data_IF_198798008235
#
_entry.id   IF_198798008235
#
_cell.length_a   1.000
_cell.length_b   1.000
_cell.length_c   1.000
_cell.angle_alpha   90.00
_cell.angle_beta   90.00
_cell.angle_gamma   90.00
#
_symmetry.space_group_name_H-M   'P 1'
#
loop_
_entity.id
_entity.type
_entity.pdbx_description
1 polymer ?
#
# COMPACT_ATOMS: atom_id res chain seq x y z
N UNK A 1 -19.53 -5.63 -60.63
CA UNK A 1 -18.26 -4.77 -59.98
C UNK A 1 -17.90 -6.33 -58.92
N UNK A 2 -16.89 -6.77 -58.99
CA UNK A 2 -17.39 -8.28 -58.01
C UNK A 2 -17.58 -7.89 -56.99
N UNK A 3 -17.60 -9.03 -56.15
CA UNK A 3 -18.07 -8.77 -54.16
C UNK A 3 -16.94 -9.43 -53.89
N UNK A 4 -16.36 -10.68 -54.37
CA UNK A 4 -14.84 -10.76 -54.21
C UNK A 4 -13.60 -10.07 -54.34
N UNK A 5 -13.85 -9.07 -54.96
CA UNK A 5 -12.34 -8.19 -55.12
C UNK A 5 -12.86 -7.56 -53.48
N UNK A 6 -13.87 -7.44 -52.75
CA UNK A 6 -14.51 -6.55 -51.96
C UNK A 6 -13.89 -7.55 -50.61
N UNK A 7 -14.35 -8.65 -50.72
CA UNK A 7 -14.05 -9.67 -49.71
C UNK A 7 -12.42 -9.43 -49.47
N UNK A 8 -11.46 -9.52 -50.52
CA UNK A 8 -10.02 -9.81 -50.69
C UNK A 8 -9.82 -8.15 -49.99
N UNK A 9 -10.23 -6.98 -50.10
CA UNK A 9 -9.72 -5.53 -49.70
C UNK A 9 -9.98 -5.77 -47.85
N UNK A 10 -10.94 -6.05 -47.52
CA UNK A 10 -11.56 -5.64 -46.25
C UNK A 10 -10.51 -7.01 -45.06
N UNK A 11 -10.17 -8.34 -45.73
CA UNK A 11 -9.00 -8.94 -45.64
C UNK A 11 -7.70 -8.93 -45.12
N UNK A 12 -7.56 -8.15 -46.32
CA UNK A 12 -6.05 -7.10 -46.15
C UNK A 12 -5.99 -6.18 -44.95
N UNK A 13 -7.11 -5.49 -45.09
CA UNK A 13 -6.59 -4.18 -44.32
C UNK A 13 -6.73 -4.88 -42.62
N UNK A 14 -7.61 -5.72 -42.23
CA UNK A 14 -7.64 -6.66 -40.95
C UNK A 14 -5.89 -7.32 -40.73
N UNK A 15 -5.53 -7.86 -41.74
CA UNK A 15 -4.44 -8.39 -41.64
C UNK A 15 -3.16 -7.44 -41.88
N UNK A 16 -2.99 -6.19 -42.15
CA UNK A 16 -2.30 -5.05 -42.00
C UNK A 16 -2.55 -4.19 -40.23
N UNK A 17 -3.82 -4.77 -39.81
CA UNK A 17 -3.99 -4.20 -38.48
C UNK A 17 -3.23 -5.51 -37.26
N UNK A 18 -2.77 -6.50 -37.76
CA UNK A 18 -1.66 -7.18 -36.57
C UNK A 18 -0.93 -6.79 -36.29
N UNK A 19 -0.32 -5.69 -34.93
CA UNK A 19 0.77 -6.00 -34.72
C UNK A 19 0.76 -4.77 -34.07
N UNK A 20 0.30 -3.60 -33.24
CA UNK A 20 0.35 -2.70 -31.94
C UNK A 20 -0.58 -3.31 -31.10
N UNK A 21 -0.22 -4.19 -30.41
CA UNK A 21 -1.06 -4.56 -29.44
C UNK A 21 -0.75 -3.08 -28.16
N UNK A 22 -1.96 -3.15 -27.21
CA UNK A 22 -1.29 -2.21 -26.70
C UNK A 22 -0.50 -2.19 -25.70
N UNK A 23 -0.23 -3.84 -24.94
CA UNK A 23 0.60 -4.13 -24.69
C UNK A 23 2.33 -4.17 -25.33
N UNK A 24 2.66 -3.90 -25.97
CA UNK A 24 3.86 -3.58 -26.59
C UNK A 24 4.21 -2.49 -26.51
N UNK A 25 3.59 -1.46 -25.87
CA UNK A 25 3.74 -0.27 -25.59
C UNK A 25 3.63 -0.15 -24.55
N UNK A 26 4.46 0.73 -22.94
CA UNK A 26 4.36 0.62 -21.86
C UNK A 26 3.86 2.18 -22.11
N UNK A 27 2.32 2.16 -22.22
CA UNK A 27 2.09 3.47 -21.65
C UNK A 27 1.33 4.19 -20.03
N UNK A 28 1.24 5.00 -19.78
CA UNK A 28 1.17 5.57 -18.59
C UNK A 28 -0.23 4.78 -18.59
N UNK A 29 -1.25 4.43 -18.56
CA UNK A 29 -2.08 3.73 -17.89
C UNK A 29 -2.33 2.48 -18.08
N UNK A 30 -1.22 1.24 -18.43
CA UNK A 30 -1.18 0.20 -18.47
C UNK A 30 0.06 0.16 -17.33
N UNK A 31 0.94 1.40 -17.33
CA UNK A 31 2.23 1.25 -15.96
C UNK A 31 1.44 1.67 -15.12
N UNK A 32 -0.06 2.23 -14.52
CA UNK A 32 -0.80 2.80 -13.49
C UNK A 32 -2.00 1.55 -13.35
N UNK A 33 -2.17 1.22 -14.52
CA UNK A 33 -3.10 -0.35 -14.10
C UNK A 33 -2.51 -1.83 -13.71
N UNK A 34 -0.86 -1.71 -14.27
CA UNK A 34 0.12 -2.87 -13.37
C UNK A 34 0.25 -2.59 -12.06
N UNK A 35 0.40 -1.11 -11.89
CA UNK A 35 1.30 -0.74 -9.65
C UNK A 35 -0.20 -0.95 -9.37
N UNK A 36 -1.00 -0.62 -9.70
CA UNK A 36 -2.54 -0.41 -8.63
C UNK A 36 -3.14 -2.14 -9.06
N UNK A 37 -3.04 -2.84 -9.58
CA UNK A 37 -2.73 -4.18 -9.55
C UNK A 37 -1.91 -5.33 -8.61
N UNK A 38 -0.69 -4.93 -8.52
CA UNK A 38 0.34 -5.48 -7.30
C UNK A 38 0.27 -5.80 -6.09
N UNK A 39 0.48 -6.47 -5.51
CA UNK A 39 0.03 -6.38 -4.22
C UNK A 39 0.66 -5.50 -2.84
N UNK A 40 1.32 -4.57 -3.45
CA UNK A 40 2.05 -3.48 -2.63
C UNK A 40 0.82 -2.06 -2.59
N UNK A 41 -0.15 -2.12 -3.65
CA UNK A 41 -1.02 -1.43 -3.56
C UNK A 41 -2.54 -1.93 -2.98
N UNK A 42 -2.93 -3.21 -3.40
CA UNK A 42 -3.69 -3.88 -2.85
C UNK A 42 -3.68 -4.52 -1.32
N UNK A 43 -2.40 -4.47 -0.46
CA UNK A 43 -2.09 -4.77 0.82
C UNK A 43 -2.61 -3.45 1.47
N UNK A 44 -3.14 -3.87 2.75
CA UNK A 44 -3.63 -2.85 3.53
C UNK A 44 -2.66 -2.68 4.53
N UNK A 45 -1.96 -1.39 5.33
CA UNK A 45 -1.09 -1.73 6.22
C UNK A 45 -2.07 -1.67 7.41
N UNK A 46 -1.74 -2.46 8.46
CA UNK A 46 -2.16 -3.26 9.57
C UNK A 46 -1.67 -2.18 10.90
N UNK A 47 -2.47 -1.76 11.69
CA UNK A 47 -1.86 -1.83 13.03
C UNK A 47 -2.42 -2.46 14.39
N UNK A 48 -1.47 -2.83 14.98
CA UNK A 48 -1.59 -3.71 16.39
C UNK A 48 -1.93 -3.05 17.43
N UNK A 49 -3.26 -3.09 17.75
CA UNK A 49 -3.25 -2.89 19.24
C UNK A 49 -3.62 -3.77 20.04
N UNK A 50 -2.00 -3.31 21.24
CA UNK A 50 -2.22 -4.35 22.39
C UNK A 50 -2.73 -3.83 23.59
N UNK A 51 -3.78 -4.37 24.33
CA UNK A 51 -4.58 -3.91 25.69
C UNK A 51 -4.02 -4.83 26.67
N UNK A 52 -4.01 -4.68 27.78
CA UNK A 52 -3.30 -4.92 29.00
C UNK A 52 -1.74 -4.58 29.44
N UNK A 53 -1.31 -5.17 30.20
CA UNK A 53 0.39 -4.90 30.26
C UNK A 53 1.31 -4.91 29.43
N UNK A 54 1.58 -3.74 28.76
CA UNK A 54 2.49 -3.13 28.08
C UNK A 54 4.13 -2.75 28.84
N UNK A 55 4.91 -2.51 28.00
CA UNK A 55 6.34 -1.98 28.28
C UNK A 55 6.14 -0.64 28.26
N UNK A 56 6.93 0.46 28.95
CA UNK A 56 7.07 1.90 28.56
C UNK A 56 7.36 2.49 26.99
N UNK A 57 8.44 1.82 26.95
CA UNK A 57 8.81 1.91 25.34
C UNK A 57 7.65 1.62 24.34
N UNK A 58 6.20 0.60 24.47
CA UNK A 58 5.55 0.81 23.69
C UNK A 58 4.41 1.55 23.93
N UNK A 59 4.20 2.14 25.02
CA UNK A 59 2.97 2.72 25.58
C UNK A 59 3.29 4.49 25.63
N UNK A 60 4.61 4.77 25.14
CA UNK A 60 4.98 6.16 25.15
C UNK A 60 5.02 6.30 23.42
N UNK A 61 4.79 4.90 22.48
CA UNK A 61 5.23 5.17 21.10
C UNK A 61 3.90 6.23 20.50
N UNK A 62 4.53 6.71 19.62
CA UNK A 62 3.52 8.10 18.78
C UNK A 62 2.34 7.39 18.60
N UNK A 63 1.90 6.33 18.16
CA UNK A 63 0.42 5.81 17.75
C UNK A 63 -0.32 5.67 18.95
N UNK A 64 0.49 5.04 20.06
CA UNK A 64 -0.42 4.81 21.59
C UNK A 64 -1.11 6.66 21.91
N UNK A 65 0.59 7.21 21.80
CA UNK A 65 0.01 8.29 22.48
C UNK A 65 -0.89 9.44 21.49
N UNK A 66 -1.47 9.13 19.92
CA UNK A 66 -2.41 10.17 19.61
C UNK A 66 -3.58 9.01 19.70
N UNK A 67 -3.84 7.79 20.00
CA UNK A 67 -5.11 7.04 20.50
C UNK A 67 -5.50 7.45 21.81
N UNK A 68 -4.17 7.47 23.01
CA UNK A 68 -4.58 8.51 24.32
C UNK A 68 -5.23 9.70 24.34
N UNK A 69 -4.17 10.80 22.98
CA UNK A 69 -5.05 11.89 23.02
C UNK A 69 -6.43 12.06 22.79
N UNK A 70 -6.68 10.97 21.56
CA UNK A 70 -7.95 11.19 21.02
C UNK A 70 -9.03 10.29 22.14
N UNK A 71 -8.35 9.92 23.14
CA UNK A 71 -9.27 9.54 24.79
C UNK A 71 -9.67 8.14 24.16
N UNK A 72 -9.43 7.39 22.55
CA UNK A 72 -9.57 5.99 23.42
C UNK A 72 -8.83 4.62 23.78
N UNK A 73 -7.71 5.37 24.45
CA UNK A 73 -7.10 4.09 25.27
C UNK A 73 -6.94 5.28 26.78
N UNK A 74 -6.61 4.38 28.17
CA UNK A 74 -6.10 5.12 28.76
C UNK A 74 -4.83 3.94 29.58
N UNK A 75 -4.14 4.53 30.14
CA UNK A 75 -2.92 3.43 30.64
C UNK A 75 -2.96 3.89 32.28
N UNK A 76 -2.85 2.92 33.27
CA UNK A 76 -2.46 2.83 34.36
C UNK A 76 -0.97 2.21 34.73
N UNK A 77 -0.15 2.99 35.35
CA UNK A 77 1.28 2.79 35.79
C UNK A 77 1.18 1.22 36.63
N UNK A 78 1.49 0.21 36.35
CA UNK A 78 1.43 -1.09 37.11
C UNK A 78 2.68 -1.58 37.52
N UNK A 79 3.27 -2.55 38.44
CA UNK A 79 3.88 -3.75 38.58
C UNK A 79 4.73 -4.24 37.40
N UNK A 80 5.29 -4.13 36.84
CA UNK A 80 5.99 -5.52 35.88
C UNK A 80 6.01 -6.56 35.67
N UNK A 81 5.84 -7.41 35.13
CA UNK A 81 6.01 -8.51 34.81
C UNK A 81 7.74 -9.36 34.54
N UNK A 82 7.63 -10.47 34.99
CA UNK A 82 9.05 -11.02 34.92
C UNK A 82 9.55 -10.56 33.24
N UNK A 83 8.58 -10.44 31.99
CA UNK A 83 8.22 -10.97 30.92
C UNK A 83 7.88 -9.49 29.96
N UNK A 84 7.81 -8.62 31.09
CA UNK A 84 7.45 -7.23 29.85
C UNK A 84 8.21 -6.47 31.26
N UNK A 85 9.51 -5.97 31.00
CA UNK A 85 10.00 -4.93 31.42
C UNK A 85 11.28 -4.31 30.46
N UNK A 86 11.76 -3.18 31.13
CA UNK A 86 12.30 -2.76 32.13
C UNK A 86 10.81 -1.85 32.61
N UNK A 87 10.75 -1.33 34.16
CA UNK A 87 9.57 -0.53 34.58
C UNK A 87 10.04 1.04 33.87
N UNK A 88 8.96 1.91 33.48
CA UNK A 88 7.78 1.68 34.66
C UNK A 88 6.90 0.67 33.17
N UNK A 89 5.76 -0.65 33.77
CA UNK A 89 4.54 -0.62 33.00
C UNK A 89 3.27 0.29 32.92
N UNK A 90 2.79 -0.39 31.88
CA UNK A 90 1.39 -0.43 31.83
C UNK A 90 0.27 -0.75 31.29
N UNK A 91 -0.87 -0.79 32.23
CA UNK A 91 -1.94 -1.42 31.98
C UNK A 91 -2.93 -0.54 31.06
N UNK A 92 -2.99 -0.78 29.84
CA UNK A 92 -3.82 -0.43 29.05
C UNK A 92 -5.34 -0.75 28.72
N UNK A 93 -6.01 -0.02 28.42
CA UNK A 93 -7.66 -0.39 28.30
C UNK A 93 -8.40 0.61 27.23
N UNK A 94 -9.37 -0.21 26.78
CA UNK A 94 -10.01 0.55 25.77
C UNK A 94 -10.73 1.64 26.51
N UNK A 95 -11.00 2.51 26.44
CA UNK A 95 -12.16 3.70 26.92
C UNK A 95 -13.45 3.46 26.35
N UNK A 96 -14.77 3.95 27.08
CA UNK A 96 -15.79 3.62 26.68
C UNK A 96 -16.18 4.28 25.02
N UNK A 97 -15.46 5.06 24.71
CA UNK A 97 -15.15 5.84 22.87
C UNK A 97 -14.34 5.26 22.04
N UNK A 98 -13.13 4.19 22.88
CA UNK A 98 -11.94 3.63 22.16
C UNK A 98 -13.39 1.92 22.12
N UNK A 99 -14.06 1.72 22.74
CA UNK A 99 -13.97 0.48 22.27
C UNK A 99 -15.84 0.83 21.36
N UNK A 100 -16.33 1.87 21.34
CA UNK A 100 -17.11 2.32 20.17
C UNK A 100 -16.17 2.33 18.70
N UNK A 101 -15.38 3.24 18.86
CA UNK A 101 -14.37 3.05 17.50
C UNK A 101 -13.79 1.69 17.15
N UNK A 102 -13.45 0.74 17.77
CA UNK A 102 -12.52 -0.39 17.63
C UNK A 102 -13.73 -1.54 17.80
N UNK A 103 -15.25 -1.27 18.14
CA UNK A 103 -15.83 -2.42 18.21
C UNK A 103 -16.12 -3.00 16.52
N UNK A 104 -16.15 -2.22 15.14
CA UNK A 104 -16.40 -2.93 13.83
C UNK A 104 -15.27 -2.77 13.43
N UNK A 105 -14.02 -3.04 13.93
CA UNK A 105 -12.62 -2.90 13.45
C UNK A 105 -11.77 -4.26 13.68
N UNK A 106 -12.42 -5.13 15.10
CA UNK A 106 -11.77 -6.11 15.69
C UNK A 106 -12.46 -7.51 15.08
N UNK A 107 -11.88 -8.04 14.65
CA UNK A 107 -12.51 -9.24 14.20
C UNK A 107 -12.90 -10.15 15.90
N UNK A 108 -14.19 -10.93 15.22
CA UNK A 108 -15.00 -11.31 16.39
C UNK A 108 -14.39 -12.56 17.22
N UNK A 109 -13.74 -13.25 16.74
CA UNK A 109 -12.52 -14.28 16.78
C UNK A 109 -11.65 -14.17 17.67
N UNK A 110 -11.30 -12.65 17.58
CA UNK A 110 -10.36 -12.01 18.31
C UNK A 110 -10.77 -10.93 19.54
N UNK A 111 -11.73 -11.00 19.52
CA UNK A 111 -12.60 -9.96 20.98
C UNK A 111 -12.08 -10.82 22.10
N UNK A 112 -11.58 -11.71 22.30
CA UNK A 112 -11.14 -11.75 23.75
C UNK A 112 -9.48 -11.97 23.80
N UNK A 113 -8.89 -11.57 23.01
CA UNK A 113 -7.12 -11.49 22.73
C UNK A 113 -7.11 -9.85 23.13
N UNK A 114 -6.01 -9.60 23.93
CA UNK A 114 -5.10 -8.31 24.14
C UNK A 114 -4.34 -7.82 23.21
N UNK A 115 -4.18 -8.58 22.03
CA UNK A 115 -3.45 -8.39 20.45
C UNK A 115 -4.11 -8.02 19.12
N UNK A 116 -4.33 -6.86 18.84
CA UNK A 116 -5.14 -7.41 17.65
C UNK A 116 -4.98 -6.69 16.33
N UNK A 117 -4.55 -7.20 15.15
CA UNK A 117 -4.55 -6.64 13.57
C UNK A 117 -5.64 -5.48 13.58
N UNK A 118 -5.53 -4.08 13.42
CA UNK A 118 -6.67 -3.89 12.41
C UNK A 118 -6.00 -2.97 11.15
N UNK A 119 -6.73 -3.58 10.09
CA UNK A 119 -6.25 -2.53 8.95
C UNK A 119 -6.74 -0.78 8.93
N UNK A 120 -5.83 -0.35 8.58
CA UNK A 120 -6.06 1.22 8.87
C UNK A 120 -5.72 1.96 7.76
N UNK A 121 -5.05 1.78 6.80
CA UNK A 121 -4.60 2.49 5.79
C UNK A 121 -4.33 1.77 4.18
N UNK A 122 -4.80 1.87 2.66
CA UNK A 122 -4.05 1.21 1.68
C UNK A 122 -3.27 2.59 1.12
N UNK A 123 -2.48 1.93 -0.01
CA UNK A 123 -1.63 2.82 -1.06
C UNK A 123 -3.07 3.37 -1.73
N UNK A 124 -2.79 4.42 -2.47
CA UNK A 124 -3.80 4.76 -3.43
C UNK A 124 -2.90 5.56 -4.48
N UNK A 125 -2.99 4.94 -5.49
CA UNK A 125 -1.92 5.68 -7.12
C UNK A 125 -2.60 7.44 -7.66
N UNK A 126 -1.85 8.16 -7.53
CA UNK A 126 -2.29 9.31 -7.54
C UNK A 126 -2.09 9.63 -9.20
N UNK A 127 -0.73 9.30 -9.66
CA UNK A 127 -0.86 9.23 -11.12
C UNK A 127 0.39 8.48 -11.37
N UNK A 128 0.53 8.62 -12.86
CA UNK A 128 1.85 8.14 -13.59
C UNK A 128 2.66 9.29 -13.94
N UNK A 129 4.09 9.89 -13.57
CA UNK A 129 4.41 11.12 -13.67
C UNK A 129 5.29 10.69 -15.12
N UNK A 130 6.09 9.95 -15.17
CA UNK A 130 7.22 9.43 -15.94
C UNK A 130 7.61 8.21 -16.05
N UNK A 131 7.79 8.19 -17.78
CA UNK A 131 8.47 6.60 -18.37
C UNK A 131 9.61 6.87 -18.55
N UNK A 132 10.86 6.51 -18.01
CA UNK A 132 12.37 6.38 -19.13
C UNK A 132 12.27 4.38 -19.75
N UNK A 133 12.64 4.78 -21.01
CA UNK A 133 12.58 3.56 -21.43
C UNK A 133 14.42 3.33 -22.25
N UNK A 134 14.07 1.77 -21.66
CA UNK A 134 16.13 1.31 -22.23
C UNK A 134 16.00 0.19 -22.75
N UNK A 135 15.65 -0.07 -23.94
CA UNK A 135 15.59 -1.43 -24.54
C UNK A 135 14.18 -2.59 -23.80
N UNK A 136 14.65 -3.04 -22.85
CA UNK A 136 13.36 -4.16 -22.40
C UNK A 136 13.32 -4.10 -21.20
N UNK A 137 13.66 -2.71 -20.78
CA UNK A 137 13.54 -2.57 -19.00
C UNK A 137 13.21 -0.83 -19.14
N UNK A 138 11.98 -0.57 -18.32
CA UNK A 138 11.99 0.74 -18.06
C UNK A 138 11.69 1.50 -16.80
N UNK A 139 12.14 2.41 -16.20
CA UNK A 139 11.68 3.04 -14.88
C UNK A 139 10.40 3.85 -15.04
N UNK A 140 10.08 3.85 -13.70
CA UNK A 140 8.45 4.21 -13.91
C UNK A 140 8.08 5.30 -12.59
N UNK A 141 8.13 7.06 -13.18
CA UNK A 141 7.82 7.29 -11.72
C UNK A 141 6.42 7.66 -11.70
N UNK A 142 5.79 7.91 -10.41
CA UNK A 142 4.56 7.64 -10.31
C UNK A 142 4.26 8.41 -8.80
N UNK A 143 3.60 9.00 -8.48
CA UNK A 143 2.89 9.29 -6.99
C UNK A 143 1.44 8.38 -6.80
N UNK A 144 1.64 8.64 -5.00
CA UNK A 144 0.75 7.76 -4.37
C UNK A 144 0.59 8.53 -2.99
N UNK A 145 0.05 7.88 -2.34
CA UNK A 145 -0.64 8.57 -1.20
C UNK A 145 -1.52 7.80 0.12
N UNK A 146 -1.38 7.27 0.90
CA UNK A 146 -1.67 6.90 2.42
C UNK A 146 -3.32 7.14 2.17
N UNK A 147 -4.37 5.95 1.83
CA UNK A 147 -5.40 6.00 2.12
C UNK A 147 -6.15 5.87 3.29
N UNK A 148 -6.55 6.32 4.43
CA UNK A 148 -7.38 5.57 5.73
C UNK A 148 -8.26 4.88 5.10
N UNK A 149 -8.62 3.75 5.96
CA UNK A 149 -10.06 3.11 6.09
C UNK A 149 -10.48 3.36 7.36
N UNK A 150 -10.96 3.68 7.74
CA UNK A 150 -11.25 4.07 8.81
C UNK A 150 -10.67 5.25 9.93
N UNK A 151 -11.30 5.72 10.99
CA UNK A 151 -11.09 6.93 11.51
C UNK A 151 -9.47 6.70 12.75
N UNK A 152 -9.55 5.32 12.70
CA UNK A 152 -8.41 4.93 13.30
C UNK A 152 -6.60 5.25 12.74
N UNK A 153 -7.19 4.79 11.19
CA UNK A 153 -6.35 4.73 9.99
C UNK A 153 -5.85 6.62 9.72
N UNK A 154 -7.26 7.43 10.12
CA UNK A 154 -7.15 8.65 9.60
C UNK A 154 -6.25 9.70 11.08
N UNK A 155 -6.22 8.48 12.15
CA UNK A 155 -5.69 9.61 13.15
C UNK A 155 -4.13 9.09 13.50
N UNK A 156 -4.11 7.56 12.78
CA UNK A 156 -2.50 7.43 12.54
C UNK A 156 -1.46 7.35 11.34
N UNK A 157 -2.05 7.32 10.42
CA UNK A 157 -1.69 7.53 9.37
C UNK A 157 -1.75 9.32 8.67
N UNK A 158 -0.80 9.72 7.49
CA UNK A 158 -1.09 11.13 7.44
C UNK A 158 -1.54 10.94 5.77
N UNK A 159 -2.55 10.72 5.93
CA UNK A 159 -3.10 11.01 4.44
C UNK A 159 -3.06 12.07 3.46
N UNK A 160 -2.84 13.12 4.20
CA UNK A 160 -2.46 14.73 3.65
C UNK A 160 -1.17 14.57 2.52
N UNK A 161 0.10 13.81 2.79
CA UNK A 161 1.17 13.45 2.51
C UNK A 161 1.00 12.67 1.24
N UNK A 162 1.63 13.53 -0.21
CA UNK A 162 1.52 13.00 -1.45
C UNK A 162 2.99 12.00 -1.37
N UNK A 163 3.53 10.57 -2.32
CA UNK A 163 4.92 10.41 -2.08
C UNK A 163 5.15 10.26 -3.43
N UNK A 164 6.57 10.61 -3.68
CA UNK A 164 6.90 10.18 -5.19
C UNK A 164 7.97 9.12 -5.17
N UNK A 165 7.66 7.43 -5.59
CA UNK A 165 8.34 6.33 -5.97
C UNK A 165 8.37 6.46 -7.49
N UNK A 166 9.53 5.61 -7.79
CA UNK A 166 9.94 4.95 -8.99
C UNK A 166 10.19 3.30 -9.38
N UNK A 167 9.70 3.07 -9.98
CA UNK A 167 9.70 1.47 -10.24
C UNK A 167 10.05 0.82 -11.32
N UNK A 168 11.20 -0.20 -11.58
CA UNK A 168 11.49 -0.82 -12.61
C UNK A 168 10.27 -1.70 -13.12
N UNK A 169 9.92 -1.58 -14.71
CA UNK A 169 9.62 -2.69 -15.40
C UNK A 169 9.93 -3.46 -16.84
N UNK A 170 9.67 -4.61 -17.22
CA UNK A 170 10.90 -5.34 -17.60
C UNK A 170 9.82 -5.69 -18.68
N UNK A 171 10.04 -5.70 -20.05
CA UNK A 171 9.48 -6.15 -21.27
C UNK A 171 9.52 -7.33 -21.64
N UNK A 172 8.79 -8.83 -22.06
CA UNK A 172 8.74 -9.96 -22.32
C UNK A 172 8.37 -9.99 -23.13
N UNK A 173 8.33 -10.98 -24.51
CA UNK A 173 7.31 -11.58 -25.45
C UNK A 173 5.53 -10.96 -25.26
N UNK A 174 5.60 -11.37 -24.01
CA UNK A 174 4.07 -11.40 -23.86
C UNK A 174 3.34 -9.87 -23.03
N UNK A 175 4.42 -9.00 -23.27
CA UNK A 175 4.61 -7.64 -22.31
C UNK A 175 4.88 -7.25 -21.55
N UNK A 176 4.69 -6.11 -20.57
CA UNK A 176 5.16 -5.45 -19.89
C UNK A 176 5.06 -6.12 -18.34
N UNK A 177 5.84 -6.33 -17.33
CA UNK A 177 5.56 -6.76 -15.99
C UNK A 177 6.38 -5.64 -15.15
N UNK A 178 6.18 -5.35 -13.55
CA UNK A 178 6.47 -5.03 -12.74
C UNK A 178 7.75 -5.74 -12.52
N UNK A 179 8.84 -4.98 -12.27
CA UNK A 179 10.03 -5.43 -11.57
C UNK A 179 9.71 -5.82 -10.10
N UNK A 180 9.08 -7.49 -9.24
CA UNK A 180 9.11 -7.47 -7.78
C UNK A 180 10.32 -7.68 -6.81
N UNK A 181 10.42 -7.40 -5.65
CA UNK A 181 11.59 -7.33 -4.49
C UNK A 181 12.49 -6.49 -4.52
N UNK A 182 13.63 -7.19 -4.33
CA UNK A 182 14.72 -6.47 -4.22
C UNK A 182 15.80 -6.71 -5.23
N UNK A 183 15.36 -6.25 -6.57
CA UNK A 183 16.37 -6.46 -7.46
C UNK A 183 17.93 -5.49 -7.39
N UNK A 184 18.64 -6.09 -8.09
CA UNK A 184 20.01 -5.62 -7.88
C UNK A 184 19.95 -4.55 -9.81
N UNK A 185 20.80 -3.34 -9.29
CA UNK A 185 21.58 -2.55 -10.56
C UNK A 185 20.70 -1.88 -11.77
N UNK A 186 19.49 -2.75 -12.20
CA UNK A 186 19.02 -1.93 -13.43
C UNK A 186 17.31 -1.63 -13.10
N UNK A 187 16.78 -1.78 -12.16
CA UNK A 187 15.20 -1.22 -11.97
C UNK A 187 14.84 -1.66 -10.47
N UNK A 188 14.60 -0.45 -9.51
CA UNK A 188 14.09 -0.53 -8.11
C UNK A 188 13.31 -1.22 -8.26
N UNK A 189 13.12 -2.57 -7.70
CA UNK A 189 11.88 -3.07 -7.97
C UNK A 189 10.43 -2.22 -6.88
N UNK A 190 9.22 -3.07 -6.62
CA UNK A 190 8.54 -2.26 -5.98
C UNK A 190 7.96 -1.94 -4.71
N UNK A 191 8.97 -2.92 -3.79
CA UNK A 191 8.85 -3.23 -2.35
C UNK A 191 9.72 -1.78 -1.88
N UNK A 192 11.22 -2.11 -2.69
CA UNK A 192 12.02 -1.06 -2.35
C UNK A 192 11.61 0.66 -2.81
N UNK A 193 10.81 0.72 -4.06
CA UNK A 193 10.15 2.15 -4.31
C UNK A 193 9.20 2.62 -3.17
N UNK A 194 8.54 1.88 -2.74
CA UNK A 194 7.57 2.12 -1.46
C UNK A 194 8.18 2.37 -0.43
N UNK A 195 9.14 1.09 0.19
CA UNK A 195 10.05 1.64 1.11
C UNK A 195 10.89 3.28 1.06
N UNK A 196 11.27 3.39 0.07
CA UNK A 196 12.76 4.50 -0.03
C UNK A 196 11.53 5.51 -1.22
N UNK A 197 10.01 5.95 -0.39
CA UNK A 197 9.51 6.96 -1.64
C UNK A 197 9.95 8.38 -0.79
N UNK A 198 9.71 9.71 -1.54
CA UNK A 198 10.19 10.65 -0.95
C UNK A 198 9.17 11.67 -1.07
N UNK A 199 8.92 12.47 0.39
CA UNK A 199 7.33 13.50 -0.11
C UNK A 199 7.75 14.14 -1.26
N UNK A 200 6.22 14.43 -2.00
CA UNK A 200 6.38 14.95 -3.39
C UNK A 200 5.80 16.11 -2.84
N UNK A 201 5.95 17.91 -3.87
CA UNK A 201 5.49 18.82 -3.49
C UNK A 201 3.74 18.85 -4.08
#
# INVERSE_FOLDING_TARGET
>A
MNQRKIHFLIAFVCVLSTGCSPRDFLTRRLAADLIEGSSGFKASQQFFLRTGMITNKDYVSPEYLVLQHRGWITGVNVPCTANVGPAPCWDVALTPIGVETFRGLIPSDMSSKQYFPIDIARRQLLSTTGIVRNGNLADVDFTWKWMPLNEVGAALVDGGVNFRSTVGFKHYDDGWRLVEGSGGKSGQGLDDALRDAQPAP
#
